data_IF_846857939698
#
_entry.id   IF_846857939698
#
_cell.length_a   1.000
_cell.length_b   1.000
_cell.length_c   1.000
_cell.angle_alpha   90.00
_cell.angle_beta   90.00
_cell.angle_gamma   90.00
#
_symmetry.space_group_name_H-M   'P 1'
#
loop_
_entity.id
_entity.type
_entity.pdbx_description
1 polymer ?
#
# COMPACT_ATOMS: atom_id res chain seq x y z
N UNK A 1 -2.34 -5.23 -17.96
CA UNK A 1 -2.62 -4.47 -19.47
C UNK A 1 -1.08 -3.73 -18.69
N UNK A 2 0.45 -4.14 -19.32
CA UNK A 2 1.38 -4.08 -18.92
C UNK A 2 2.26 -3.24 -19.90
N UNK A 3 2.43 -2.21 -19.76
CA UNK A 3 3.81 -1.60 -20.76
C UNK A 3 4.85 -2.59 -21.24
N UNK A 4 5.67 -3.12 -20.09
CA UNK A 4 6.46 -3.98 -20.12
C UNK A 4 6.08 -4.95 -21.06
N UNK A 5 4.99 -5.86 -20.96
CA UNK A 5 4.52 -6.96 -21.54
C UNK A 5 4.22 -6.92 -23.50
N UNK A 6 3.81 -5.37 -23.52
CA UNK A 6 3.96 -5.00 -24.86
C UNK A 6 5.31 -4.80 -25.32
N UNK A 7 5.96 -4.22 -24.64
CA UNK A 7 7.28 -4.01 -25.08
C UNK A 7 7.99 -5.65 -25.20
N UNK A 8 7.78 -6.52 -24.27
CA UNK A 8 8.45 -8.05 -24.47
C UNK A 8 7.60 -8.33 -25.73
N UNK A 9 6.78 -8.07 -26.15
CA UNK A 9 6.04 -9.01 -27.46
C UNK A 9 6.75 -8.60 -28.90
N UNK A 10 6.81 -6.66 -28.68
CA UNK A 10 7.20 -6.49 -29.92
C UNK A 10 8.95 -6.81 -30.05
N UNK A 11 9.60 -6.75 -28.77
CA UNK A 11 11.08 -7.72 -29.44
C UNK A 11 10.62 -8.93 -29.16
N UNK A 12 10.04 -9.74 -29.12
CA UNK A 12 10.07 -11.15 -29.34
C UNK A 12 9.81 -11.48 -31.22
N UNK A 13 8.58 -10.40 -31.50
CA UNK A 13 8.05 -10.25 -32.67
C UNK A 13 9.43 -10.01 -33.96
N UNK A 14 10.08 -8.57 -33.18
CA UNK A 14 11.19 -8.06 -34.36
C UNK A 14 12.28 -9.24 -34.16
N UNK A 15 12.79 -9.78 -32.95
CA UNK A 15 13.62 -10.77 -32.90
C UNK A 15 13.62 -11.62 -33.99
N UNK A 16 12.45 -12.73 -34.02
CA UNK A 16 11.91 -13.50 -34.91
C UNK A 16 11.70 -12.99 -36.20
N UNK A 17 11.86 -11.56 -36.48
CA UNK A 17 11.54 -11.56 -38.35
C UNK A 17 10.03 -12.00 -38.33
N UNK A 18 8.81 -11.43 -37.85
CA UNK A 18 8.08 -12.13 -38.11
C UNK A 18 7.28 -10.98 -38.04
N UNK A 19 5.98 -11.16 -39.65
CA UNK A 19 5.49 -10.33 -39.35
C UNK A 19 4.07 -9.51 -39.00
N UNK A 20 3.94 -7.95 -38.77
CA UNK A 20 2.91 -8.19 -38.24
C UNK A 20 1.68 -8.45 -38.21
N UNK A 21 1.45 -8.58 -39.71
CA UNK A 21 0.23 -9.76 -40.18
C UNK A 21 -0.16 -10.72 -39.18
N UNK A 22 1.10 -11.65 -39.44
CA UNK A 22 1.17 -12.96 -38.84
C UNK A 22 1.38 -12.91 -37.26
N UNK A 23 1.52 -12.22 -36.38
CA UNK A 23 1.22 -11.66 -34.90
C UNK A 23 0.63 -11.67 -34.47
N UNK A 24 0.04 -12.03 -33.76
CA UNK A 24 -1.42 -12.07 -32.60
C UNK A 24 -1.25 -11.88 -31.47
N UNK A 25 -1.16 -10.80 -30.66
CA UNK A 25 -1.11 -10.83 -29.25
C UNK A 25 -2.67 -11.71 -28.03
N UNK A 26 -2.09 -12.28 -27.28
CA UNK A 26 -2.86 -12.22 -26.02
C UNK A 26 -2.52 -11.74 -24.81
N UNK A 27 -3.77 -11.49 -24.29
CA UNK A 27 -3.55 -11.03 -23.10
C UNK A 27 -4.26 -11.90 -22.04
N UNK A 28 -3.75 -12.20 -20.77
CA UNK A 28 -4.75 -12.70 -19.31
C UNK A 28 -4.05 -12.06 -18.15
N UNK A 29 -5.00 -12.10 -16.75
CA UNK A 29 -3.93 -11.63 -15.70
C UNK A 29 -4.12 -12.23 -15.43
N UNK A 30 -4.27 -13.66 -15.13
CA UNK A 30 -3.99 -15.02 -14.25
C UNK A 30 -4.00 -16.31 -15.19
N UNK A 31 -3.04 -17.09 -14.67
CA UNK A 31 -2.27 -18.04 -15.62
C UNK A 31 -3.39 -19.43 -15.15
N UNK A 32 -4.43 -19.75 -15.46
CA UNK A 32 -5.28 -20.51 -15.27
C UNK A 32 -6.03 -20.78 -16.78
N UNK A 33 -6.00 -22.28 -17.15
CA UNK A 33 -6.54 -23.44 -18.27
C UNK A 33 -7.81 -22.24 -18.65
N UNK A 34 -8.70 -21.91 -18.13
CA UNK A 34 -9.62 -21.29 -18.84
C UNK A 34 -9.41 -19.92 -19.52
N UNK A 35 -8.60 -18.75 -18.56
CA UNK A 35 -8.11 -17.23 -19.03
C UNK A 35 -7.32 -17.34 -20.09
N UNK A 36 -6.06 -18.82 -20.44
CA UNK A 36 -5.47 -18.88 -21.40
C UNK A 36 -6.42 -19.17 -22.88
N UNK A 37 -7.14 -20.11 -22.53
CA UNK A 37 -7.78 -20.47 -23.64
C UNK A 37 -9.05 -19.18 -24.38
N UNK A 38 -9.48 -18.77 -23.14
CA UNK A 38 -10.16 -17.22 -23.06
C UNK A 38 -9.56 -16.09 -23.99
N UNK A 39 -8.41 -15.92 -24.28
CA UNK A 39 -7.53 -15.21 -24.42
C UNK A 39 -7.07 -16.11 -25.83
N UNK A 40 -6.90 -16.86 -26.00
CA UNK A 40 -6.39 -17.82 -27.43
C UNK A 40 -7.33 -17.58 -28.23
N UNK A 41 -8.50 -17.87 -27.91
CA UNK A 41 -9.84 -16.86 -29.01
C UNK A 41 -10.06 -15.98 -29.10
N UNK A 42 -9.71 -15.17 -28.74
CA UNK A 42 -9.53 -13.88 -28.85
C UNK A 42 -8.68 -13.05 -28.53
N UNK A 43 -7.77 -12.69 -29.67
CA UNK A 43 -6.38 -12.64 -29.90
C UNK A 43 -6.88 -11.03 -30.49
N UNK A 44 -5.66 -10.29 -29.98
CA UNK A 44 -5.19 -8.85 -30.31
C UNK A 44 -4.31 -8.55 -31.51
N UNK A 45 -4.17 -7.44 -31.19
CA UNK A 45 -2.89 -6.85 -32.07
C UNK A 45 -2.22 -5.83 -31.04
N UNK A 46 -0.79 -5.96 -31.50
CA UNK A 46 0.44 -5.27 -30.53
C UNK A 46 -0.22 -4.23 -30.59
N UNK A 47 -0.08 -3.14 -29.17
CA UNK A 47 -0.32 -1.67 -28.83
C UNK A 47 1.13 -1.10 -29.66
N UNK A 48 1.54 -0.83 -30.28
CA UNK A 48 2.93 0.16 -30.47
C UNK A 48 2.60 1.55 -29.46
N UNK A 49 1.67 1.95 -29.68
CA UNK A 49 1.57 3.33 -28.85
C UNK A 49 2.30 3.13 -27.60
N UNK A 50 1.29 1.69 -26.54
CA UNK A 50 2.13 1.15 -25.23
C UNK A 50 3.39 1.00 -25.54
N UNK A 51 3.93 0.27 -26.35
CA UNK A 51 5.39 0.00 -26.75
C UNK A 51 6.55 1.33 -26.69
N UNK A 52 5.61 2.33 -27.21
CA UNK A 52 6.38 3.51 -27.56
C UNK A 52 6.39 4.96 -26.17
N UNK A 53 5.30 4.34 -25.23
CA UNK A 53 5.23 4.59 -23.85
C UNK A 53 6.45 4.01 -23.05
N UNK A 54 6.81 2.59 -22.88
CA UNK A 54 7.18 2.44 -22.74
C UNK A 54 8.70 2.50 -23.06
N UNK A 55 9.09 2.46 -24.54
CA UNK A 55 10.62 3.09 -24.64
C UNK A 55 10.88 4.46 -24.62
N UNK A 56 9.54 5.41 -24.12
CA UNK A 56 9.77 6.85 -23.64
C UNK A 56 10.07 6.69 -22.40
N UNK A 57 9.91 5.96 -21.85
CA UNK A 57 10.01 6.03 -19.98
C UNK A 57 11.49 5.31 -20.01
N UNK A 58 11.62 4.43 -20.52
CA UNK A 58 13.39 4.08 -20.51
C UNK A 58 14.17 4.66 -21.06
N UNK A 59 13.94 5.84 -22.10
CA UNK A 59 14.95 6.89 -22.48
C UNK A 59 14.98 7.75 -21.43
N UNK A 60 13.95 8.34 -21.20
CA UNK A 60 13.99 9.67 -20.10
C UNK A 60 14.72 9.23 -18.93
N UNK A 61 13.97 8.00 -17.85
CA UNK A 61 15.08 7.63 -16.84
C UNK A 61 16.46 7.81 -17.17
N UNK A 62 17.02 7.08 -18.38
CA UNK A 62 18.17 7.11 -18.64
C UNK A 62 19.20 8.56 -19.03
N UNK A 63 18.19 9.32 -19.21
CA UNK A 63 18.82 10.98 -20.05
C UNK A 63 18.83 12.00 -18.42
N UNK A 64 17.83 11.36 -17.64
CA UNK A 64 17.59 12.15 -16.53
C UNK A 64 19.04 11.95 -15.80
N UNK A 65 18.91 10.28 -15.48
CA UNK A 65 19.98 9.72 -14.86
C UNK A 65 21.73 10.16 -15.34
N UNK A 66 21.89 10.09 -16.06
CA UNK A 66 23.13 11.07 -17.02
C UNK A 66 23.06 12.25 -17.38
N UNK A 67 22.40 13.12 -16.97
CA UNK A 67 22.76 14.45 -17.05
C UNK A 67 22.30 15.12 -15.70
N UNK A 68 21.73 14.48 -14.64
CA UNK A 68 21.61 15.08 -13.44
C UNK A 68 22.40 14.39 -12.53
N UNK A 69 22.86 13.20 -12.38
CA UNK A 69 23.72 12.25 -11.70
C UNK A 69 25.03 13.06 -11.32
N UNK A 70 25.69 13.86 -12.60
CA UNK A 70 27.28 14.26 -12.51
C UNK A 70 26.63 15.48 -11.60
N UNK A 71 25.66 16.68 -11.75
CA UNK A 71 25.90 17.45 -10.47
C UNK A 71 25.68 17.34 -9.46
N UNK A 72 24.99 15.74 -9.09
CA UNK A 72 24.95 15.76 -7.67
C UNK A 72 26.38 15.40 -7.48
N UNK A 73 27.14 15.09 -7.97
CA UNK A 73 28.79 14.65 -7.43
C UNK A 73 29.27 15.85 -7.43
N UNK A 74 29.16 16.62 -8.30
CA UNK A 74 30.30 17.97 -8.39
C UNK A 74 29.80 19.01 -7.36
N UNK A 75 28.47 19.24 -6.55
CA UNK A 75 27.54 20.21 -5.81
C UNK A 75 27.78 19.73 -4.81
N UNK A 76 27.26 17.98 -4.58
CA UNK A 76 26.89 17.50 -3.33
C UNK A 76 27.75 16.55 -2.47
N UNK A 77 28.45 15.63 -3.93
CA UNK A 77 29.27 14.49 -3.10
C UNK A 77 30.56 15.19 -2.54
N UNK A 78 31.04 16.46 -3.29
CA UNK A 78 32.39 16.62 -3.17
C UNK A 78 32.26 17.03 -1.62
N UNK A 79 31.01 17.71 -0.94
CA UNK A 79 30.80 17.50 0.44
C UNK A 79 30.90 17.00 1.31
N UNK A 80 30.44 15.55 0.53
CA UNK A 80 30.31 14.13 2.11
C UNK A 80 31.31 13.26 1.31
N UNK A 81 32.08 12.78 2.27
CA UNK A 81 33.28 11.56 2.65
C UNK A 81 32.51 10.74 2.49
N UNK A 82 31.06 10.52 1.52
CA UNK A 82 30.54 9.25 1.24
C UNK A 82 31.09 8.43 0.08
N UNK A 83 31.50 7.10 0.06
CA UNK A 83 32.18 6.21 -0.77
C UNK A 83 31.20 6.14 -1.92
N UNK A 84 29.73 6.06 -1.81
CA UNK A 84 28.88 5.82 -2.65
C UNK A 84 28.21 7.06 -3.69
N UNK A 85 28.55 6.94 -4.80
CA UNK A 85 27.54 7.72 -5.72
C UNK A 85 26.55 8.11 -5.60
N UNK A 86 26.15 9.24 -5.56
CA UNK A 86 25.06 9.97 -5.12
C UNK A 86 24.21 9.54 -7.10
N UNK A 87 22.82 9.14 -6.83
CA UNK A 87 22.25 9.20 -8.42
C UNK A 87 20.96 9.91 -8.07
N UNK A 88 20.91 10.41 -9.24
CA UNK A 88 19.05 11.21 -9.77
C UNK A 88 18.67 10.27 -10.55
N UNK A 89 17.47 10.19 -10.41
CA UNK A 89 16.56 9.49 -11.14
C UNK A 89 14.78 9.97 -10.74
N UNK A 90 13.71 9.93 -12.04
CA UNK A 90 12.29 10.51 -11.87
C UNK A 90 11.78 9.89 -10.63
N UNK A 91 11.67 9.27 -9.85
CA UNK A 91 11.02 8.43 -9.26
C UNK A 91 12.06 8.93 -7.96
N UNK A 92 13.23 8.99 -7.51
CA UNK A 92 14.30 8.96 -6.30
C UNK A 92 14.06 10.14 -6.02
N UNK A 93 13.93 11.38 -6.69
CA UNK A 93 14.14 12.59 -6.97
C UNK A 93 12.67 13.01 -6.19
N UNK A 94 11.41 12.70 -6.68
CA UNK A 94 10.48 12.61 -6.20
C UNK A 94 9.85 12.04 -4.79
N UNK A 95 10.94 10.96 -4.20
CA UNK A 95 10.73 10.13 -3.08
C UNK A 95 11.24 11.47 -2.07
N UNK A 96 12.40 11.51 -2.61
CA UNK A 96 13.35 13.22 -1.75
C UNK A 96 12.39 14.26 -1.81
N UNK A 97 11.71 14.38 -2.26
CA UNK A 97 10.82 15.84 -2.34
C UNK A 97 9.81 15.67 -1.06
N UNK A 98 8.94 14.37 -1.39
CA UNK A 98 7.63 13.84 -0.18
C UNK A 98 8.57 13.76 1.01
N UNK A 99 9.86 13.09 1.38
CA UNK A 99 10.54 12.73 2.22
C UNK A 99 10.93 14.65 3.30
N UNK A 100 11.32 15.23 2.19
CA UNK A 100 11.76 16.89 2.90
C UNK A 100 10.37 17.86 2.97
N UNK A 101 9.32 17.66 1.89
CA UNK A 101 8.01 18.67 2.48
C UNK A 101 7.49 17.77 3.57
N UNK A 102 7.56 16.63 3.76
CA UNK A 102 7.27 16.08 5.36
C UNK A 102 7.92 16.52 6.41
N UNK A 103 9.45 15.90 6.82
CA UNK A 103 10.08 16.84 7.55
C UNK A 103 10.27 18.34 7.83
N UNK A 104 9.71 19.33 6.53
CA UNK A 104 9.46 20.35 7.11
C UNK A 104 8.18 21.16 7.72
N UNK A 105 7.17 19.99 7.95
CA UNK A 105 6.14 20.14 7.88
C UNK A 105 6.47 19.33 9.74
N UNK A 106 6.95 18.76 9.73
CA UNK A 106 7.18 18.24 11.49
C UNK A 106 7.69 19.27 12.09
N UNK A 107 9.20 20.08 11.15
CA UNK A 107 9.48 20.99 12.34
C UNK A 107 8.42 22.36 12.03
N UNK A 108 8.29 22.63 11.29
CA UNK A 108 7.17 23.75 11.68
C UNK A 108 5.77 23.75 12.46
N UNK A 109 5.60 22.32 12.72
CA UNK A 109 4.49 21.70 13.49
C UNK A 109 5.03 22.27 15.33
N UNK A 110 4.25 23.10 15.38
CA UNK A 110 3.89 23.83 17.59
C UNK A 110 3.51 22.65 18.22
N UNK A 111 4.10 21.46 18.77
CA UNK A 111 3.09 20.72 19.61
C UNK A 111 2.53 21.07 20.86
N UNK A 112 0.75 21.30 20.93
CA UNK A 112 0.75 21.75 21.75
C UNK A 112 0.22 20.13 23.26
N UNK A 113 0.89 20.18 24.38
CA UNK A 113 0.37 19.28 25.04
C UNK A 113 -1.16 19.23 25.49
N UNK A 114 -1.57 17.57 24.88
CA UNK A 114 -2.95 17.46 25.32
C UNK A 114 -3.28 16.41 26.22
N UNK A 115 -3.75 16.65 27.13
CA UNK A 115 -4.14 15.73 28.49
C UNK A 115 -5.16 14.95 28.13
N UNK A 116 -5.22 13.99 28.35
CA UNK A 116 -6.22 12.65 28.38
C UNK A 116 -6.24 12.01 29.59
N UNK A 117 -7.28 12.10 30.08
CA UNK A 117 -7.77 11.36 31.49
C UNK A 117 -8.96 9.99 31.17
N UNK A 118 -7.96 9.22 31.79
CA UNK A 118 -8.13 7.66 31.70
C UNK A 118 -8.73 7.24 33.27
N UNK A 119 -9.72 6.89 33.58
CA UNK A 119 -10.34 6.02 34.96
C UNK A 119 -10.63 4.15 34.80
N UNK A 120 -10.13 3.94 35.64
CA UNK A 120 -10.35 2.26 36.00
C UNK A 120 -11.18 2.71 37.63
N UNK A 121 -12.49 1.89 36.95
CA UNK A 121 -13.33 1.67 38.35
C UNK A 121 -13.94 0.12 38.02
N UNK A 122 -14.33 -0.09 39.98
CA UNK A 122 -14.30 -1.44 40.01
C UNK A 122 -15.69 -1.37 40.47
N UNK A 123 -16.89 -2.25 39.72
CA UNK A 123 -18.16 -2.22 40.26
C UNK A 123 -18.15 -3.38 40.88
N UNK A 124 -18.20 -3.47 42.09
CA UNK A 124 -18.83 -4.13 43.00
C UNK A 124 -20.12 -5.08 42.33
N UNK A 125 -20.17 -6.40 42.39
CA UNK A 125 -21.70 -6.92 41.71
C UNK A 125 -21.23 -8.45 42.99
N UNK A 126 -22.53 -8.44 43.64
CA UNK A 126 -23.15 -9.31 45.07
C UNK A 126 -22.49 -10.46 43.89
N UNK A 127 -21.77 -11.34 45.17
CA UNK A 127 -21.39 -12.78 44.85
C UNK A 127 -20.52 -13.39 43.84
N UNK A 128 -19.92 -12.57 42.44
CA UNK A 128 -19.03 -12.37 41.70
C UNK A 128 -17.48 -11.31 41.68
N UNK A 129 -16.81 -11.32 41.23
CA UNK A 129 -15.74 -10.95 40.89
C UNK A 129 -15.96 -9.68 40.89
N UNK A 130 -15.50 -8.19 41.37
CA UNK A 130 -15.39 -6.85 40.76
C UNK A 130 -15.30 -6.99 38.68
N UNK A 131 -16.66 -6.13 38.39
CA UNK A 131 -15.98 -6.11 37.09
C UNK A 131 -15.08 -4.34 36.91
N UNK A 132 -13.95 -4.62 36.49
CA UNK A 132 -13.33 -3.48 36.02
C UNK A 132 -14.12 -2.72 34.36
N UNK A 133 -14.43 -1.94 34.72
CA UNK A 133 -14.36 -0.95 33.97
C UNK A 133 -13.43 -0.13 33.06
N UNK A 134 -12.81 0.22 32.30
CA UNK A 134 -12.00 1.89 31.55
C UNK A 134 -12.78 2.59 31.11
N UNK A 135 -12.37 3.94 31.65
CA UNK A 135 -13.37 5.05 30.83
C UNK A 135 -12.35 6.16 30.70
N UNK A 136 -12.68 6.65 29.48
CA UNK A 136 -11.68 7.92 29.06
C UNK A 136 -12.94 9.12 29.16
N UNK A 137 -12.04 10.05 29.31
CA UNK A 137 -12.86 11.37 29.68
C UNK A 137 -12.95 11.82 28.15
N UNK A 138 -14.09 12.52 27.89
CA UNK A 138 -14.67 12.24 26.23
C UNK A 138 -13.85 14.11 25.48
N UNK A 139 -13.36 14.74 26.35
CA UNK A 139 -13.22 16.50 25.51
C UNK A 139 -11.09 16.32 26.03
N UNK A 140 -10.41 16.48 25.51
CA UNK A 140 -8.96 16.90 24.96
C UNK A 140 -9.12 18.12 26.42
N UNK A 141 -7.78 18.27 26.81
CA UNK A 141 -7.68 19.13 27.76
C UNK A 141 -6.32 19.77 27.51
N UNK A 142 -5.80 21.17 27.20
CA UNK A 142 -4.79 21.62 26.49
C UNK A 142 -4.04 22.57 27.54
N UNK A 143 -4.37 22.41 29.26
CA UNK A 143 -4.36 23.39 30.23
C UNK A 143 -3.91 22.48 31.57
N UNK A 144 -2.65 22.26 32.03
CA UNK A 144 -2.39 21.64 32.85
C UNK A 144 -2.82 22.28 34.29
N UNK A 145 -3.53 23.29 34.37
CA UNK A 145 -4.04 24.13 35.55
C UNK A 145 -5.36 23.56 35.52
N UNK A 146 -6.16 23.12 34.25
CA UNK A 146 -7.61 22.81 34.01
C UNK A 146 -7.50 21.00 34.20
N UNK A 147 -6.40 20.50 33.70
CA UNK A 147 -6.37 19.34 34.51
C UNK A 147 -6.32 19.17 36.02
N UNK A 148 -5.53 19.91 36.65
CA UNK A 148 -5.12 19.53 37.83
C UNK A 148 -6.50 19.75 38.92
N UNK A 149 -7.28 20.83 38.33
CA UNK A 149 -8.47 21.05 39.03
C UNK A 149 -9.44 20.02 38.91
N UNK A 150 -9.64 19.35 37.44
CA UNK A 150 -10.74 18.18 37.48
C UNK A 150 -10.32 16.82 38.38
N UNK A 151 -8.97 16.45 38.39
CA UNK A 151 -8.33 15.58 39.50
C UNK A 151 -8.50 15.53 40.60
N UNK A 152 -8.32 17.38 40.89
CA UNK A 152 -8.69 16.85 42.42
C UNK A 152 -10.22 17.08 42.85
N UNK A 153 -10.93 17.41 41.90
CA UNK A 153 -12.81 17.49 42.25
C UNK A 153 -12.88 16.05 41.79
N UNK A 154 -12.67 15.18 41.06
CA UNK A 154 -12.91 13.67 40.78
C UNK A 154 -12.56 12.82 41.67
N UNK A 155 -11.31 13.12 42.23
CA UNK A 155 -10.95 12.22 43.62
C UNK A 155 -11.62 12.10 44.82
N UNK A 156 -12.69 13.50 44.99
CA UNK A 156 -13.49 13.27 45.80
C UNK A 156 -15.42 12.93 45.34
N UNK A 157 -14.81 12.80 44.05
CA UNK A 157 -16.58 12.84 43.35
C UNK A 157 -16.79 11.26 43.70
N UNK A 158 -18.52 10.99 43.79
CA UNK A 158 -18.85 9.49 43.14
C UNK A 158 -19.31 9.30 41.69
N UNK A 159 -18.70 8.52 41.38
CA UNK A 159 -19.27 8.13 40.01
C UNK A 159 -20.20 7.51 39.33
N UNK A 160 -21.27 7.64 38.57
CA UNK A 160 -22.25 6.80 38.35
C UNK A 160 -22.25 6.54 36.44
N UNK A 161 -23.16 5.42 36.19
CA UNK A 161 -23.60 5.24 34.73
C UNK A 161 -24.48 5.77 34.18
N UNK A 162 -24.71 6.81 33.90
CA UNK A 162 -25.85 7.13 33.43
C UNK A 162 -26.61 7.09 32.49
N UNK A 163 -25.77 6.32 31.13
CA UNK A 163 -26.61 5.69 30.07
C UNK A 163 -25.77 5.00 29.31
N UNK A 164 -26.55 3.65 28.96
CA UNK A 164 -26.19 2.46 28.43
C UNK A 164 -26.57 2.94 26.87
N UNK A 165 -25.71 3.12 25.96
CA UNK A 165 -26.45 2.43 24.79
C UNK A 165 -25.55 1.78 23.51
N UNK A 166 -26.91 0.75 23.26
CA UNK A 166 -25.95 -0.28 22.66
C UNK A 166 -26.26 -0.35 20.87
N UNK A 167 -25.32 -0.16 20.01
CA UNK A 167 -25.32 -0.10 18.45
C UNK A 167 -25.12 -0.94 17.97
N UNK A 168 -25.55 -1.35 17.55
CA UNK A 168 -24.86 -2.73 16.24
C UNK A 168 -23.74 -2.23 15.06
N UNK A 169 -22.51 -2.78 15.37
CA UNK A 169 -21.61 -2.23 14.18
C UNK A 169 -21.63 -3.35 13.04
N UNK A 170 -21.32 -3.20 12.00
CA UNK A 170 -21.15 -3.72 11.11
C UNK A 170 -19.45 -4.34 10.67
N UNK A 171 -18.92 -4.95 10.59
CA UNK A 171 -17.56 -4.85 10.64
C UNK A 171 -17.42 -5.41 8.74
N UNK A 172 -17.15 -5.07 7.75
CA UNK A 172 -16.99 -4.91 6.52
C UNK A 172 -15.27 -5.74 6.54
N UNK A 173 -15.69 -6.87 5.31
CA UNK A 173 -14.39 -7.91 4.89
C UNK A 173 -13.59 -6.65 4.56
N UNK A 174 -11.91 -7.01 4.35
CA UNK A 174 -11.27 -6.24 3.46
C UNK A 174 -11.49 -6.09 2.45
N UNK A 175 -10.91 -4.86 1.79
CA UNK A 175 -11.13 -4.98 -0.09
C UNK A 175 -9.58 -6.19 -0.22
N UNK A 176 -9.64 -6.69 -1.58
CA UNK A 176 -8.59 -7.06 -2.19
C UNK A 176 -7.47 -6.21 -2.55
N UNK A 177 -6.09 -7.06 -2.06
CA UNK A 177 -4.63 -6.73 -2.45
C UNK A 177 -4.86 -6.01 -4.39
N UNK A 178 -3.97 -4.50 -3.96
CA UNK A 178 -3.45 -3.53 -5.10
C UNK A 178 -2.68 -3.66 -4.84
N UNK A 179 -0.99 -3.34 -5.51
CA UNK A 179 0.57 -3.56 -5.64
C UNK A 179 0.62 -3.05 -4.14
N UNK A 180 0.10 -1.86 -3.86
CA UNK A 180 0.98 -0.64 -2.64
C UNK A 180 0.08 -1.44 -1.13
N UNK A 181 -1.10 -1.97 -1.39
CA UNK A 181 -1.44 -2.32 0.13
C UNK A 181 -0.91 -3.79 0.10
N UNK A 182 -0.59 -4.73 -1.00
CA UNK A 182 -0.07 -5.73 -0.57
C UNK A 182 1.25 -5.82 0.26
N UNK A 183 1.99 -4.73 -0.62
CA UNK A 183 3.50 -4.51 -0.15
C UNK A 183 3.44 -3.83 1.46
N UNK A 184 2.31 -3.54 1.62
CA UNK A 184 1.90 -2.37 2.96
C UNK A 184 1.93 -3.41 4.38
N UNK A 185 0.81 -4.65 3.70
CA UNK A 185 0.29 -5.89 4.55
C UNK A 185 1.42 -6.92 4.62
N UNK A 186 2.60 -7.05 3.80
CA UNK A 186 3.37 -7.90 3.78
C UNK A 186 4.49 -7.22 4.63
N UNK A 187 4.67 -5.90 4.63
CA UNK A 187 5.47 -5.58 5.53
C UNK A 187 5.81 -5.42 6.74
N UNK A 188 3.88 -4.82 6.84
CA UNK A 188 3.85 -4.87 8.35
C UNK A 188 3.35 -6.15 9.20
N UNK A 189 2.72 -6.93 8.50
CA UNK A 189 2.55 -8.69 8.92
C UNK A 189 3.81 -9.62 9.39
N UNK A 190 4.62 -9.74 7.97
CA UNK A 190 5.87 -10.91 8.05
C UNK A 190 6.77 -9.81 7.84
N UNK A 191 7.45 -8.51 7.83
CA UNK A 191 8.44 -7.95 7.83
C UNK A 191 9.35 -7.50 6.67
N UNK A 192 8.90 -8.68 5.44
CA UNK A 192 9.58 -8.56 4.58
C UNK A 192 9.58 -7.21 3.10
N UNK A 193 10.58 -7.27 2.86
CA UNK A 193 10.84 -5.68 2.11
C UNK A 193 9.73 -5.58 1.06
N UNK A 194 9.14 -4.53 0.32
CA UNK A 194 8.35 -4.68 -0.88
C UNK A 194 9.12 -5.47 -2.37
N UNK A 195 10.69 -4.95 -2.18
CA UNK A 195 11.12 -6.19 -3.55
C UNK A 195 11.19 -7.33 -3.16
N UNK A 196 11.25 -7.88 -1.89
CA UNK A 196 10.57 -9.07 -1.71
C UNK A 196 9.52 -10.20 -2.24
N UNK A 197 8.70 -8.99 -1.62
CA UNK A 197 7.39 -9.20 -1.89
C UNK A 197 6.43 -9.73 -3.04
N UNK A 198 7.30 -8.33 -3.92
CA UNK A 198 6.95 -8.73 -5.33
C UNK A 198 7.48 -9.53 -6.13
N UNK A 199 8.84 -10.05 -6.02
CA UNK A 199 9.38 -11.51 -6.20
C UNK A 199 8.17 -12.98 -5.88
N UNK A 200 7.75 -12.62 -4.33
CA UNK A 200 6.86 -13.80 -3.96
C UNK A 200 5.92 -13.57 -4.74
N UNK A 201 5.25 -12.65 -4.93
CA UNK A 201 4.22 -12.48 -5.75
C UNK A 201 4.53 -12.67 -7.12
N UNK A 202 5.30 -12.31 -7.89
CA UNK A 202 5.54 -13.30 -9.27
C UNK A 202 5.29 -14.32 -8.92
N UNK A 203 6.11 -15.34 -8.38
CA UNK A 203 6.14 -16.88 -8.42
C UNK A 203 5.01 -17.74 -8.39
N UNK A 204 3.77 -16.67 -7.16
CA UNK A 204 3.09 -17.12 -6.75
C UNK A 204 2.00 -16.88 -8.17
N UNK A 205 1.90 -15.99 -8.88
CA UNK A 205 1.43 -15.57 -10.36
C UNK A 205 1.57 -16.77 -11.61
N UNK A 206 3.33 -17.08 -10.96
CA UNK A 206 3.21 -18.07 -12.29
C UNK A 206 3.38 -19.39 -12.10
N UNK A 207 2.65 -19.80 -11.05
CA UNK A 207 2.14 -21.00 -10.35
C UNK A 207 0.36 -20.87 -10.02
N UNK A 208 0.26 -19.59 -10.64
CA UNK A 208 -1.24 -19.53 -11.22
C UNK A 208 -2.48 -19.10 -9.83
N UNK A 209 -1.67 -19.18 -8.69
CA UNK A 209 -2.00 -18.96 -7.03
C UNK A 209 -2.95 -17.46 -7.01
N UNK A 210 -2.50 -16.55 -7.55
CA UNK A 210 -3.19 -14.93 -7.31
C UNK A 210 -3.21 -14.45 -8.95
N UNK A 211 -3.76 -13.54 -9.08
CA UNK A 211 -3.75 -12.56 -10.12
C UNK A 211 -2.55 -11.84 -10.43
N UNK A 212 -2.44 -11.18 -11.81
CA UNK A 212 -1.44 -10.55 -11.56
C UNK A 212 -0.97 -9.08 -10.68
N UNK A 213 0.03 -9.37 -10.04
CA UNK A 213 0.13 -8.60 -8.69
C UNK A 213 0.41 -6.96 -9.06
N UNK A 214 0.91 -6.71 -10.62
CA UNK A 214 0.68 -5.28 -10.70
C UNK A 214 -0.17 -4.67 -10.89
N UNK A 215 -1.21 -4.58 -9.64
CA UNK A 215 -2.41 -3.66 -10.39
C UNK A 215 -2.94 -3.08 -9.58
N UNK A 216 -3.75 -1.51 -9.73
CA UNK A 216 -4.43 -0.67 -8.96
C UNK A 216 -5.68 -0.75 -8.69
N UNK A 217 -6.01 -2.05 -10.13
CA UNK A 217 -7.59 -2.17 -9.64
C UNK A 217 -8.03 -3.26 -8.54
N UNK A 218 -9.20 -2.89 -7.93
CA UNK A 218 -9.84 -3.61 -6.81
C UNK A 218 -10.86 -4.59 -7.72
N UNK A 219 -10.97 -4.65 -9.03
CA UNK A 219 -12.26 -6.03 -9.51
C UNK A 219 -11.50 -7.03 -9.68
N UNK A 220 -12.36 -8.41 -9.16
CA UNK A 220 -11.58 -9.37 -9.40
C UNK A 220 -12.41 -9.82 -10.58
N UNK A 221 -12.00 -10.68 -11.06
CA UNK A 221 -12.55 -11.48 -11.81
C UNK A 221 -13.45 -12.89 -11.82
N UNK A 222 -14.76 -13.16 -12.70
CA UNK A 222 -15.88 -14.04 -12.60
C UNK A 222 -15.23 -14.92 -11.90
N UNK A 223 -14.27 -15.96 -12.25
CA UNK A 223 -13.53 -17.35 -12.31
C UNK A 223 -13.61 -17.23 -10.80
N UNK A 224 -12.46 -15.72 -10.34
CA UNK A 224 -11.89 -15.63 -8.66
C UNK A 224 -13.35 -15.74 -7.65
N UNK A 225 -14.12 -14.95 -8.59
CA UNK A 225 -15.57 -14.60 -7.16
C UNK A 225 -16.21 -16.03 -7.21
N UNK A 226 -16.41 -16.75 -8.40
CA UNK A 226 -17.26 -18.09 -8.33
C UNK A 226 -16.82 -19.03 -7.35
N UNK A 227 -15.03 -18.76 -6.89
CA UNK A 227 -13.81 -19.57 -6.24
C UNK A 227 -14.18 -19.00 -4.99
N UNK A 228 -14.50 -17.88 -4.66
CA UNK A 228 -14.47 -17.14 -3.34
C UNK A 228 -15.81 -17.82 -2.90
N UNK A 229 -17.02 -17.63 -3.82
CA UNK A 229 -18.63 -18.34 -2.89
C UNK A 229 -18.35 -19.53 -2.92
N UNK A 230 -17.63 -20.22 -3.30
CA UNK A 230 -17.45 -22.07 -3.12
C UNK A 230 -17.01 -22.24 -1.88
N UNK A 231 -15.85 -21.48 -1.51
CA UNK A 231 -14.71 -21.34 -0.13
C UNK A 231 -15.59 -20.73 0.70
N UNK A 232 -16.54 -19.64 0.93
CA UNK A 232 -17.69 -19.27 2.03
C UNK A 232 -18.70 -20.11 2.19
N UNK A 233 -19.03 -20.31 0.84
CA UNK A 233 -19.94 -21.68 1.23
C UNK A 233 -19.84 -22.90 2.23
N UNK A 234 -18.44 -23.25 1.94
CA UNK A 234 -18.16 -24.89 2.84
C UNK A 234 -17.41 -24.28 4.63
N UNK A 235 -17.67 -23.07 4.45
CA UNK A 235 -17.06 -22.58 6.21
C UNK A 235 -18.18 -22.07 6.59
#
# INVERSE_FOLDING_TARGET
>A
FDREGEAIGWHVQNVLKVPTSKTKRIIFTEITKKAILKAVKNPTTLDINMFYSQQARRVLDRVIGYLISPILWSQIQSSYKEKKSLSAGRVQSVVVKLIIERENLIQEFEGKPIYKIKGSFQLPIKKMTPITIEAEYAKDIDNRTTLDKLLAIWKLDKFFIQDIKTKNTTRNPPIPFITSTLQQEASSKLGISPKETMSIAQKLYEKGHITYMRTDSLILSDEALENIKKKVVKE
#
